data_IF_840564615418
#
_entry.id   IF_840564615418
#
_cell.length_a   1.000
_cell.length_b   1.000
_cell.length_c   1.000
_cell.angle_alpha   90.00
_cell.angle_beta   90.00
_cell.angle_gamma   90.00
#
_symmetry.space_group_name_H-M   'P 1'
#
loop_
_entity.id
_entity.type
_entity.pdbx_description
1 polymer ?
#
# COMPACT_ATOMS: atom_id res chain seq x y z
N UNK A 1 22.46 12.72 12.83
CA UNK A 1 21.65 11.47 13.03
C UNK A 1 20.95 11.50 14.19
N UNK A 2 21.11 12.14 15.73
CA UNK A 2 20.37 12.06 17.08
C UNK A 2 19.30 12.73 16.79
N UNK A 3 19.01 13.57 16.14
CA UNK A 3 18.17 14.49 16.60
C UNK A 3 17.05 14.75 15.84
N UNK A 4 16.79 13.79 14.59
CA UNK A 4 15.41 13.17 13.92
C UNK A 4 14.85 12.15 14.61
N UNK A 5 15.71 11.54 15.61
CA UNK A 5 14.78 10.49 16.36
C UNK A 5 14.27 10.57 17.50
N UNK A 6 14.34 11.40 18.04
CA UNK A 6 14.13 12.06 19.12
C UNK A 6 12.60 13.34 18.81
N UNK A 7 12.86 13.42 17.64
CA UNK A 7 11.21 14.30 17.45
C UNK A 7 10.44 13.16 16.88
N UNK A 8 10.56 12.02 16.27
CA UNK A 8 9.65 11.47 15.92
C UNK A 8 9.00 10.50 17.42
N UNK A 9 9.56 10.65 18.28
CA UNK A 9 8.75 9.96 19.79
C UNK A 9 8.30 11.16 20.79
N UNK A 10 8.24 12.61 20.28
CA UNK A 10 7.66 13.91 21.20
C UNK A 10 6.11 13.79 20.39
N UNK A 11 5.75 13.44 19.47
CA UNK A 11 4.46 13.91 18.99
C UNK A 11 3.64 12.98 19.19
N UNK A 12 3.35 12.09 20.80
CA UNK A 12 2.08 11.43 20.70
C UNK A 12 0.97 12.33 21.22
N UNK A 13 0.40 13.65 20.61
CA UNK A 13 -0.85 13.67 21.03
C UNK A 13 -1.54 12.52 21.66
N UNK A 14 -1.66 12.19 23.25
CA UNK A 14 -2.42 11.13 23.46
C UNK A 14 -3.90 11.99 23.39
N UNK A 15 -4.96 11.62 23.11
CA UNK A 15 -6.35 12.27 22.90
C UNK A 15 -6.65 12.05 24.40
N UNK A 16 -7.10 13.03 25.20
CA UNK A 16 -8.26 12.43 26.45
C UNK A 16 -8.85 11.40 26.18
N UNK A 17 -9.30 10.96 26.93
CA UNK A 17 -10.12 9.64 27.13
C UNK A 17 -11.06 9.83 26.25
N UNK A 18 -11.92 11.31 26.33
CA UNK A 18 -13.07 11.50 25.91
C UNK A 18 -12.77 11.76 24.42
N UNK A 19 -11.56 12.50 24.01
CA UNK A 19 -11.85 12.51 22.51
C UNK A 19 -11.60 11.13 21.86
N UNK A 20 -11.26 9.99 22.10
CA UNK A 20 -11.24 8.88 21.73
C UNK A 20 -12.87 8.31 22.20
N UNK A 21 -13.13 8.51 22.55
CA UNK A 21 -14.81 7.77 22.79
C UNK A 21 -15.60 8.92 21.63
N UNK A 22 -15.22 10.20 21.55
CA UNK A 22 -16.14 10.88 20.33
C UNK A 22 -15.45 10.72 18.99
N UNK A 23 -14.15 10.43 18.79
CA UNK A 23 -13.88 9.91 17.50
C UNK A 23 -14.87 9.14 16.73
N UNK A 24 -14.77 9.43 15.32
CA UNK A 24 -15.73 8.94 14.35
C UNK A 24 -14.85 7.18 14.20
N UNK A 25 -16.13 6.89 13.92
CA UNK A 25 -16.19 5.23 14.03
C UNK A 25 -16.60 4.33 12.41
N UNK A 26 -16.03 3.64 11.67
CA UNK A 26 -16.67 3.28 10.67
C UNK A 26 -18.01 2.29 11.17
N UNK A 27 -19.21 2.74 10.72
CA UNK A 27 -20.55 2.08 10.83
C UNK A 27 -20.40 0.26 10.34
N UNK A 28 -20.74 -0.08 11.77
CA UNK A 28 -20.71 -2.06 11.93
C UNK A 28 -22.01 -2.51 11.88
N UNK A 29 -22.27 -3.72 12.17
CA UNK A 29 -23.55 -4.02 12.53
C UNK A 29 -23.38 -3.71 14.05
N UNK A 30 -22.72 -3.61 14.85
CA UNK A 30 -22.17 -3.23 16.14
C UNK A 30 -22.59 -2.29 15.79
N UNK A 31 -22.56 -1.13 15.34
CA UNK A 31 -23.67 0.61 15.66
C UNK A 31 -24.74 0.54 16.25
N UNK A 32 -25.96 -0.13 15.53
CA UNK A 32 -26.88 -0.32 15.60
C UNK A 32 -27.70 -0.72 17.13
N UNK A 33 -26.52 -1.79 17.97
CA UNK A 33 -26.72 -1.92 18.97
C UNK A 33 -26.58 -1.15 19.79
N UNK A 34 -25.37 -0.20 19.61
CA UNK A 34 -25.08 0.21 20.29
C UNK A 34 -25.86 1.83 20.53
N UNK A 35 -25.93 2.12 19.39
CA UNK A 35 -27.46 3.46 19.17
C UNK A 35 -28.23 3.08 20.02
N UNK A 36 -29.15 1.78 19.85
CA UNK A 36 -30.38 1.13 21.03
C UNK A 36 -30.02 1.70 22.21
N UNK A 37 -28.99 1.18 22.59
CA UNK A 37 -28.41 1.10 24.08
C UNK A 37 -28.14 2.63 24.62
N UNK A 38 -27.86 3.48 24.03
CA UNK A 38 -27.38 4.72 24.51
C UNK A 38 -28.57 5.54 24.85
N UNK A 39 -29.21 5.35 23.50
CA UNK A 39 -30.46 6.15 23.40
C UNK A 39 -31.94 5.28 24.38
N UNK A 40 -31.84 4.55 24.48
CA UNK A 40 -32.81 3.52 25.90
C UNK A 40 -32.12 3.90 26.83
N UNK A 41 -30.70 4.06 27.18
CA UNK A 41 -29.95 4.63 28.38
C UNK A 41 -29.89 5.62 28.84
N UNK A 42 -29.91 6.79 27.61
CA UNK A 42 -30.64 8.49 28.16
C UNK A 42 -32.02 8.02 28.54
N UNK A 43 -32.78 7.80 27.69
CA UNK A 43 -34.22 7.78 28.41
C UNK A 43 -34.59 7.37 29.78
N UNK A 44 -34.04 5.75 30.37
CA UNK A 44 -33.57 5.56 31.16
C UNK A 44 -33.35 6.43 32.76
N UNK A 45 -32.32 7.25 31.91
CA UNK A 45 -31.96 8.28 33.00
C UNK A 45 -32.79 9.27 33.02
N UNK A 46 -33.50 9.80 31.94
CA UNK A 46 -34.72 10.71 31.84
C UNK A 46 -36.06 10.43 32.79
N UNK A 47 -35.77 9.27 32.42
CA UNK A 47 -37.25 8.62 33.31
C UNK A 47 -37.41 8.20 34.70
N UNK A 48 -35.96 7.98 35.32
CA UNK A 48 -35.61 7.91 36.69
C UNK A 48 -35.33 9.57 37.26
N UNK A 49 -35.21 11.05 36.85
CA UNK A 49 -35.49 12.05 36.95
C UNK A 49 -36.52 12.70 37.52
N UNK A 50 -37.29 12.51 35.89
CA UNK A 50 -39.32 13.33 36.09
C UNK A 50 -39.65 11.70 34.90
N UNK A 51 -40.47 10.87 36.33
CA UNK A 51 -41.34 9.44 35.78
C UNK A 51 -42.44 10.40 34.79
N UNK A 52 -42.85 11.34 35.63
CA UNK A 52 -44.09 11.99 34.39
C UNK A 52 -43.88 12.51 33.44
N UNK A 53 -42.72 12.85 33.21
CA UNK A 53 -42.52 13.57 31.90
C UNK A 53 -41.08 12.96 31.18
N UNK A 54 -41.49 11.11 30.34
CA UNK A 54 -39.79 11.02 30.27
C UNK A 54 -39.39 11.36 28.94
N UNK A 55 -39.97 12.19 27.97
CA UNK A 55 -39.71 13.00 27.13
C UNK A 55 -38.93 14.27 27.42
N UNK A 56 -39.13 14.80 28.57
CA UNK A 56 -38.51 16.23 28.75
C UNK A 56 -39.37 17.39 28.08
N UNK A 57 -40.50 17.20 27.84
CA UNK A 57 -41.42 18.08 26.64
C UNK A 57 -41.69 19.32 27.63
N UNK A 58 -41.52 20.25 27.15
CA UNK A 58 -41.92 21.74 27.82
C UNK A 58 -40.44 22.07 28.94
N UNK A 59 -39.52 21.14 28.86
CA UNK A 59 -38.59 22.13 29.85
C UNK A 59 -37.66 23.04 28.74
N UNK A 60 -37.12 24.05 29.43
CA UNK A 60 -36.45 25.04 28.26
C UNK A 60 -35.31 24.58 27.52
N UNK A 61 -34.63 23.76 27.82
CA UNK A 61 -33.34 22.65 26.96
C UNK A 61 -33.65 21.30 26.58
N UNK A 62 -33.83 20.92 25.75
CA UNK A 62 -34.43 19.69 25.33
C UNK A 62 -32.87 18.82 25.21
N UNK A 63 -32.36 18.36 26.39
CA UNK A 63 -31.59 17.16 27.29
C UNK A 63 -31.44 15.96 26.37
N UNK A 64 -32.60 15.19 26.22
CA UNK A 64 -32.64 14.03 25.96
C UNK A 64 -32.04 13.88 24.39
N UNK A 65 -32.19 15.19 23.93
CA UNK A 65 -31.48 15.20 22.23
C UNK A 65 -30.06 15.61 21.77
N UNK A 66 -29.08 15.78 23.27
CA UNK A 66 -28.09 15.58 23.10
C UNK A 66 -27.55 14.13 23.06
N UNK A 67 -28.54 12.92 23.66
CA UNK A 67 -27.93 12.00 23.42
C UNK A 67 -28.01 11.29 21.68
N UNK A 68 -28.90 11.41 20.87
CA UNK A 68 -29.13 11.39 19.32
C UNK A 68 -27.56 12.77 18.58
N UNK A 69 -27.51 13.84 19.22
CA UNK A 69 -26.83 14.36 18.79
C UNK A 69 -25.22 13.53 18.90
N UNK A 70 -25.05 13.35 20.26
CA UNK A 70 -23.35 12.55 20.47
C UNK A 70 -22.98 11.02 19.68
N UNK A 71 -24.57 10.32 19.45
CA UNK A 71 -24.41 9.22 18.40
C UNK A 71 -24.11 10.09 16.99
N UNK A 72 -24.62 11.00 16.57
CA UNK A 72 -24.76 11.90 15.49
C UNK A 72 -23.21 12.35 14.99
N UNK A 73 -22.40 12.65 15.81
CA UNK A 73 -21.38 13.09 15.77
C UNK A 73 -20.27 12.04 15.75
N UNK A 74 -20.26 10.78 16.25
CA UNK A 74 -19.59 9.48 16.51
C UNK A 74 -19.83 8.77 15.26
N UNK A 75 -21.04 8.30 14.67
CA UNK A 75 -21.69 7.57 13.65
C UNK A 75 -22.14 7.99 12.34
N UNK A 76 -22.29 9.37 12.52
CA UNK A 76 -22.72 10.02 11.07
C UNK A 76 -24.28 10.23 11.39
N UNK A 77 -24.88 10.67 10.42
CA UNK A 77 -26.45 11.27 9.92
C UNK A 77 -27.20 10.04 10.17
N UNK A 78 -26.93 8.52 9.75
CA UNK A 78 -27.92 7.29 9.69
C UNK A 78 -28.41 7.31 11.25
N UNK A 79 -27.01 7.29 12.14
CA UNK A 79 -27.05 7.24 13.40
C UNK A 79 -27.83 7.96 14.07
N UNK A 80 -28.47 9.31 13.38
CA UNK A 80 -28.64 10.29 14.42
C UNK A 80 -30.29 10.14 13.64
N UNK A 81 -30.67 9.69 12.30
CA UNK A 81 -31.81 9.32 12.13
C UNK A 81 -32.26 8.11 12.99
N UNK A 82 -31.71 7.02 12.98
CA UNK A 82 -32.29 6.07 13.56
C UNK A 82 -31.89 6.05 14.95
N UNK A 83 -31.38 7.07 15.91
CA UNK A 83 -31.78 7.52 17.38
C UNK A 83 -33.08 7.98 17.40
N UNK A 84 -33.19 9.04 16.57
CA UNK A 84 -34.38 9.96 16.16
C UNK A 84 -36.22 9.00 16.22
N UNK A 85 -35.92 8.10 14.85
CA UNK A 85 -37.13 7.15 14.78
C UNK A 85 -37.08 6.52 16.54
N UNK A 86 -36.32 5.69 16.96
CA UNK A 86 -36.81 5.35 18.33
C UNK A 86 -37.20 6.17 19.44
N UNK A 87 -36.72 7.21 19.57
CA UNK A 87 -37.60 8.39 20.51
C UNK A 87 -39.00 8.87 19.56
N UNK A 88 -39.32 8.65 18.42
CA UNK A 88 -40.32 8.86 18.10
C UNK A 88 -41.55 8.04 18.10
N UNK A 89 -40.75 6.58 18.12
CA UNK A 89 -41.52 5.66 18.40
C UNK A 89 -42.13 5.03 20.19
N UNK A 90 -40.82 5.49 20.76
CA UNK A 90 -41.20 5.92 22.07
C UNK A 90 -42.19 6.72 22.23
N UNK A 91 -42.07 7.87 21.97
CA UNK A 91 -43.59 9.00 22.22
C UNK A 91 -44.84 7.94 21.76
N UNK A 92 -44.84 7.55 20.95
CA UNK A 92 -46.04 7.01 19.97
C UNK A 92 -46.64 5.72 20.94
N UNK A 93 -45.70 5.15 21.84
CA UNK A 93 -45.78 4.18 22.77
C UNK A 93 -46.20 4.92 24.30
N UNK A 94 -45.87 6.05 24.38
CA UNK A 94 -46.18 6.52 25.49
C UNK A 94 -47.38 7.42 25.44
N UNK A 95 -47.95 7.52 24.25
CA UNK A 95 -49.09 8.02 24.28
C UNK A 95 -50.14 7.01 24.12
N UNK A 96 -49.83 6.20 23.32
CA UNK A 96 -50.78 4.73 23.64
C UNK A 96 -51.22 4.48 25.25
N UNK A 97 -50.40 4.90 26.35
CA UNK A 97 -50.60 4.28 27.50
C UNK A 97 -50.98 5.57 28.05
N UNK A 98 -50.99 6.62 27.27
CA UNK A 98 -51.65 7.79 28.58
C UNK A 98 -51.14 8.97 29.48
N UNK A 99 -49.57 8.70 29.65
CA UNK A 99 -48.73 8.81 30.29
C UNK A 99 -48.52 10.74 29.42
N UNK A 100 -48.71 11.22 28.16
CA UNK A 100 -47.99 12.18 28.01
C UNK A 100 -49.26 13.07 27.08
N UNK A 101 -49.40 14.02 26.89
CA UNK A 101 -50.06 14.92 26.16
C UNK A 101 -50.82 14.43 25.05
N UNK A 102 -52.07 14.58 24.33
CA UNK A 102 -52.26 14.09 22.98
C UNK A 102 -51.61 15.05 21.72
N UNK A 103 -51.37 16.05 22.41
CA UNK A 103 -50.95 17.00 20.85
C UNK A 103 -49.43 17.05 20.53
N UNK A 104 -49.26 16.77 19.57
CA UNK A 104 -47.62 16.32 19.06
C UNK A 104 -47.04 17.34 18.99
N UNK A 105 -45.30 17.53 20.03
CA UNK A 105 -44.36 18.66 20.04
C UNK A 105 -44.16 18.72 18.92
N UNK A 106 -44.66 19.42 17.54
CA UNK A 106 -43.90 19.30 16.48
C UNK A 106 -42.09 20.39 16.44
N UNK A 107 -42.38 21.35 17.53
CA UNK A 107 -41.15 22.40 17.61
C UNK A 107 -40.14 21.36 18.08
N UNK A 108 -40.31 20.84 19.10
CA UNK A 108 -38.99 19.71 20.32
C UNK A 108 -38.64 18.71 19.16
N UNK A 109 -39.51 17.58 18.16
CA UNK A 109 -39.23 17.14 17.28
C UNK A 109 -38.37 17.43 16.37
N UNK A 110 -38.66 18.84 15.67
CA UNK A 110 -37.92 19.43 14.55
C UNK A 110 -36.60 19.82 15.25
N UNK A 111 -36.55 20.39 15.94
CA UNK A 111 -35.24 21.41 16.15
C UNK A 111 -34.57 20.19 16.82
N UNK A 112 -34.34 18.91 17.18
CA UNK A 112 -33.77 18.42 17.70
C UNK A 112 -33.34 17.39 16.52
N UNK A 113 -34.19 17.15 15.75
CA UNK A 113 -33.88 16.63 14.19
C UNK A 113 -32.82 17.26 13.47
N UNK A 114 -33.24 18.69 13.40
CA UNK A 114 -32.10 19.50 12.79
C UNK A 114 -30.66 19.54 13.62
N UNK A 115 -31.24 19.97 14.56
CA UNK A 115 -29.79 19.87 15.46
C UNK A 115 -28.68 18.48 14.87
N UNK A 116 -29.31 17.31 15.40
CA UNK A 116 -28.52 16.22 15.07
C UNK A 116 -28.05 16.08 13.77
N UNK A 117 -29.36 16.10 12.48
CA UNK A 117 -29.02 16.07 10.97
C UNK A 117 -27.70 16.60 10.89
N UNK A 118 -27.63 18.17 11.35
CA UNK A 118 -26.17 19.31 11.05
C UNK A 118 -25.08 18.38 11.51
N UNK A 119 -24.97 18.07 12.91
CA UNK A 119 -24.05 17.22 13.64
C UNK A 119 -23.86 15.86 12.57
N UNK A 120 -24.35 15.23 12.22
CA UNK A 120 -24.26 13.72 11.33
C UNK A 120 -23.65 14.40 10.16
N UNK A 121 -24.35 15.24 9.63
CA UNK A 121 -23.98 16.01 7.81
C UNK A 121 -22.17 16.26 8.37
N UNK A 122 -21.64 17.08 9.50
CA UNK A 122 -20.21 17.44 9.75
C UNK A 122 -19.79 16.09 10.14
N UNK A 123 -20.44 15.14 10.99
CA UNK A 123 -19.06 14.25 10.86
C UNK A 123 -18.98 13.34 9.90
N UNK A 124 -20.06 13.15 8.79
CA UNK A 124 -19.85 12.29 7.53
C UNK A 124 -19.02 13.16 6.71
N UNK A 125 -19.23 14.14 6.78
CA UNK A 125 -17.76 14.90 5.58
C UNK A 125 -16.17 15.47 5.83
N UNK A 126 -16.45 15.43 7.11
CA UNK A 126 -15.04 14.80 7.98
C UNK A 126 -14.35 13.16 7.95
N UNK A 127 -15.19 12.22 8.07
CA UNK A 127 -14.92 11.23 8.23
C UNK A 127 -14.09 10.38 6.91
N UNK A 128 -15.31 10.95 5.91
CA UNK A 128 -14.67 11.19 4.33
C UNK A 128 -13.25 11.84 4.16
N UNK A 129 -13.30 13.11 4.64
CA UNK A 129 -11.96 13.97 4.16
C UNK A 129 -10.73 13.03 4.99
N UNK A 130 -10.67 12.79 6.57
CA UNK A 130 -10.09 12.39 7.26
C UNK A 130 -9.56 10.74 6.33
N UNK A 131 -10.31 10.04 5.86
CA UNK A 131 -10.43 8.24 5.31
C UNK A 131 -9.38 9.14 4.16
N UNK A 132 -9.43 10.05 3.23
CA UNK A 132 -9.15 10.51 2.19
C UNK A 132 -7.51 10.56 2.83
N UNK A 133 -7.40 11.67 3.52
CA UNK A 133 -6.21 12.52 4.47
C UNK A 133 -4.91 11.16 4.57
N UNK A 134 -5.82 9.81 4.91
CA UNK A 134 -4.97 8.70 5.63
C UNK A 134 -4.39 7.94 4.44
N UNK A 135 -5.21 7.85 3.73
CA UNK A 135 -4.99 7.09 2.66
C UNK A 135 -4.02 7.80 1.21
N UNK A 136 -3.73 9.14 1.56
CA UNK A 136 -3.00 9.69 0.55
C UNK A 136 -1.68 9.51 1.68
N UNK A 137 -1.52 9.78 2.55
CA UNK A 137 -0.17 9.97 3.63
C UNK A 137 0.12 8.29 4.02
N UNK A 138 -0.67 7.30 3.42
CA UNK A 138 0.03 5.84 3.50
C UNK A 138 0.95 5.48 2.25
N UNK A 139 0.13 6.28 1.32
CA UNK A 139 0.40 6.24 -0.06
C UNK A 139 2.05 6.65 -0.04
N UNK A 140 2.18 8.18 0.45
CA UNK A 140 3.15 9.01 0.55
C UNK A 140 4.45 8.03 1.12
N UNK A 141 3.57 7.22 2.70
CA UNK A 141 4.94 7.14 3.12
C UNK A 141 5.58 5.59 3.05
N UNK A 142 4.50 4.82 2.06
CA UNK A 142 4.58 3.53 1.29
C UNK A 142 6.14 3.98 0.10
N UNK A 143 5.88 5.14 -0.34
CA UNK A 143 6.22 5.66 -1.69
C UNK A 143 7.77 6.07 -1.28
N UNK A 144 7.99 7.03 0.18
CA UNK A 144 9.01 7.38 0.76
C UNK A 144 9.77 5.93 0.95
N UNK A 145 9.16 4.88 1.62
CA UNK A 145 9.86 3.65 2.15
C UNK A 145 10.70 3.36 0.83
N UNK A 146 10.43 2.80 -0.07
CA UNK A 146 10.07 2.35 -1.72
C UNK A 146 11.65 3.07 -2.21
N UNK A 147 11.38 4.66 -1.80
CA UNK A 147 12.64 5.54 -2.55
C UNK A 147 13.75 4.88 -1.34
N UNK A 148 13.43 5.44 -0.44
CA UNK A 148 14.58 5.25 0.23
C UNK A 148 15.58 3.78 0.27
N UNK A 149 14.88 2.79 0.22
CA UNK A 149 15.55 1.57 -0.26
C UNK A 149 15.74 1.67 -1.88
N UNK A 150 15.33 2.26 -2.47
CA UNK A 150 15.63 2.53 -3.50
C UNK A 150 17.09 3.04 -4.21
N UNK A 151 17.29 4.18 -3.12
CA UNK A 151 18.56 5.23 -3.36
C UNK A 151 19.50 4.45 -2.29
N UNK A 152 19.49 3.76 -1.49
CA UNK A 152 20.32 3.12 -0.60
C UNK A 152 21.12 2.10 -1.60
N UNK A 153 19.79 0.99 -2.14
CA UNK A 153 20.81 0.68 -3.30
C UNK A 153 21.70 0.93 -4.17
N UNK A 154 21.22 2.69 -5.07
CA UNK A 154 21.70 2.88 -6.11
C UNK A 154 23.33 3.05 -5.11
N UNK A 155 23.52 3.99 -3.92
CA UNK A 155 24.53 4.10 -3.45
C UNK A 155 25.01 3.36 -3.24
N UNK A 156 24.73 2.15 -2.70
CA UNK A 156 25.38 1.42 -2.41
C UNK A 156 26.01 0.35 -3.67
N UNK A 157 25.37 0.26 -4.69
CA UNK A 157 25.69 -0.16 -5.65
C UNK A 157 26.98 0.83 -6.39
N UNK A 158 27.11 2.04 -6.85
CA UNK A 158 27.83 3.17 -7.03
C UNK A 158 29.35 2.50 -5.83
N UNK A 159 28.77 3.11 -4.98
CA UNK A 159 30.41 2.82 -3.94
C UNK A 159 31.33 1.86 -3.93
N UNK A 160 30.35 0.84 -4.19
CA UNK A 160 30.63 -0.84 -4.55
C UNK A 160 31.12 -0.96 -5.70
N UNK A 161 30.63 -0.61 -6.91
CA UNK A 161 31.43 -0.35 -8.44
C UNK A 161 32.48 -0.05 -7.72
N UNK A 162 32.83 1.54 -6.86
CA UNK A 162 34.04 1.85 -7.19
C UNK A 162 34.82 1.20 -6.34
N UNK A 163 34.57 0.46 -5.40
CA UNK A 163 35.62 -0.34 -4.53
C UNK A 163 35.81 -1.66 -5.36
N UNK A 164 34.87 -2.21 -6.36
CA UNK A 164 35.14 -3.84 -5.99
C UNK A 164 35.68 -3.88 -7.80
N UNK A 165 35.86 -2.95 -8.51
CA UNK A 165 36.46 -2.89 -9.75
C UNK A 165 38.02 -4.17 -9.86
N UNK A 166 38.23 -4.42 -8.90
CA UNK A 166 39.40 -5.47 -9.10
C UNK A 166 39.30 -6.55 -8.37
N UNK A 167 38.57 -7.27 -8.18
CA UNK A 167 38.24 -8.92 -7.51
C UNK A 167 37.21 -9.68 -7.73
N UNK A 168 35.97 -9.53 -7.91
CA UNK A 168 34.90 -9.95 -9.06
C UNK A 168 33.47 -9.53 -9.83
N UNK A 169 33.64 -10.27 -11.14
CA UNK A 169 32.45 -9.83 -12.17
C UNK A 169 31.26 -10.30 -12.07
N UNK A 170 30.52 -9.48 -10.79
CA UNK A 170 29.22 -9.94 -11.07
C UNK A 170 28.47 -8.95 -10.31
N UNK A 171 27.76 -8.07 -11.23
CA UNK A 171 27.05 -6.85 -10.84
C UNK A 171 25.77 -7.21 -10.37
N UNK A 172 24.92 -6.61 -8.79
CA UNK A 172 23.42 -6.98 -8.72
C UNK A 172 22.79 -6.80 -9.49
N UNK A 173 23.24 -6.31 -10.36
CA UNK A 173 21.88 -5.71 -11.32
C UNK A 173 21.45 -6.86 -11.98
N UNK A 174 22.62 -7.20 -12.59
CA UNK A 174 22.73 -8.43 -13.49
C UNK A 174 22.00 -9.97 -12.73
N UNK A 175 22.25 -9.68 -11.46
CA UNK A 175 21.60 -11.17 -10.92
C UNK A 175 19.84 -10.41 -10.50
N UNK A 176 19.20 -9.39 -10.40
CA UNK A 176 18.55 -9.15 -10.30
C UNK A 176 17.65 -8.95 -11.59
N UNK A 177 18.60 -9.00 -12.52
CA UNK A 177 17.85 -9.10 -14.24
C UNK A 177 17.60 -10.21 -14.54
N UNK A 178 18.01 -11.59 -14.16
CA UNK A 178 18.32 -12.98 -14.34
C UNK A 178 17.30 -13.09 -13.53
N UNK A 179 17.00 -12.94 -11.99
CA UNK A 179 15.54 -13.29 -11.24
C UNK A 179 13.89 -12.68 -11.70
N UNK A 180 14.35 -11.56 -12.67
CA UNK A 180 13.28 -11.25 -12.98
C UNK A 180 12.59 -11.65 -14.26
N UNK A 181 13.59 -12.07 -15.34
CA UNK A 181 13.23 -12.77 -16.18
C UNK A 181 12.33 -14.24 -15.93
N UNK A 182 13.32 -14.85 -14.69
CA UNK A 182 12.93 -16.24 -14.61
C UNK A 182 11.13 -16.30 -13.59
N UNK A 183 10.51 -15.21 -13.20
CA UNK A 183 9.51 -15.10 -12.18
C UNK A 183 9.10 -14.46 -13.50
N UNK A 184 9.22 -13.84 -14.02
CA UNK A 184 7.99 -13.14 -14.93
C UNK A 184 7.78 -13.79 -16.29
N UNK A 185 8.42 -14.96 -16.65
CA UNK A 185 8.03 -15.76 -17.98
C UNK A 185 7.77 -16.98 -17.14
N UNK A 186 6.12 -17.11 -17.12
CA UNK A 186 5.85 -18.39 -16.55
C UNK A 186 6.22 -19.56 -17.21
N UNK A 187 6.97 -20.44 -17.23
CA UNK A 187 7.31 -21.70 -17.58
C UNK A 187 6.41 -22.22 -17.00
N UNK A 188 5.72 -22.70 -18.29
CA UNK A 188 4.74 -23.46 -18.17
C UNK A 188 5.10 -24.98 -18.61
N UNK A 189 5.91 -25.17 -18.30
CA UNK A 189 6.53 -26.99 -18.26
C UNK A 189 7.56 -27.31 -17.04
N UNK A 190 5.92 -27.85 -16.57
CA UNK A 190 6.74 -29.04 -15.56
C UNK A 190 5.76 -29.65 -14.79
N UNK A 191 5.08 -29.44 -16.11
CA UNK A 191 3.82 -30.87 -16.05
C UNK A 191 4.06 -32.44 -16.92
N UNK A 192 4.73 -33.13 -16.67
CA UNK A 192 4.73 -34.47 -17.11
C UNK A 192 5.41 -34.93 -16.41
N UNK A 193 5.48 -35.50 -14.87
CA UNK A 193 6.00 -36.84 -14.44
C UNK A 193 5.39 -37.05 -13.42
N UNK A 194 4.10 -37.83 -13.29
CA UNK A 194 3.33 -38.46 -12.55
C UNK A 194 3.90 -38.80 -11.11
N UNK A 195 2.94 -39.19 -10.60
CA UNK A 195 3.48 -39.31 -9.05
C UNK A 195 4.13 -38.75 -7.86
N UNK A 196 3.46 -37.86 -7.01
CA UNK A 196 3.82 -37.41 -5.79
C UNK A 196 2.43 -36.51 -5.24
N UNK A 197 1.51 -36.81 -4.28
CA UNK A 197 0.88 -36.11 -3.35
C UNK A 197 1.27 -33.75 -3.87
N UNK A 198 0.88 -33.97 -4.13
CA UNK A 198 0.51 -32.01 -4.33
C UNK A 198 0.23 -31.53 -2.77
N UNK A 199 1.60 -31.62 -2.36
CA UNK A 199 1.43 -30.51 -0.27
C UNK A 199 1.38 -28.81 -1.14
N UNK A 200 0.85 -28.04 -0.63
CA UNK A 200 0.69 -26.63 -1.12
C UNK A 200 1.97 -26.16 -0.32
N UNK A 201 2.98 -26.40 -1.01
CA UNK A 201 4.50 -25.91 -0.57
C UNK A 201 5.42 -25.06 -0.77
N UNK A 202 4.78 -24.17 -1.88
CA UNK A 202 5.56 -23.42 -2.93
C UNK A 202 5.66 -22.21 -3.40
N UNK A 203 6.95 -20.92 -2.48
CA UNK A 203 6.87 -19.90 -3.27
C UNK A 203 7.80 -20.57 -4.42
N UNK A 204 7.29 -19.49 -5.53
CA UNK A 204 7.30 -19.70 -6.86
C UNK A 204 8.78 -19.75 -7.49
N UNK A 205 9.24 -20.62 -8.14
CA UNK A 205 10.75 -20.45 -8.19
C UNK A 205 11.93 -20.14 -7.43
N UNK A 206 11.49 -21.16 -5.94
CA UNK A 206 12.28 -20.50 -5.14
C UNK A 206 13.71 -21.61 -4.72
N UNK A 207 13.47 -22.61 -6.37
CA UNK A 207 14.87 -22.80 -6.56
C UNK A 207 15.72 -22.38 -7.26
N UNK A 208 15.50 -21.36 -8.28
CA UNK A 208 16.35 -20.35 -9.05
C UNK A 208 17.17 -19.21 -8.27
N UNK A 209 16.43 -18.88 -6.99
CA UNK A 209 16.73 -17.45 -6.44
C UNK A 209 17.31 -18.33 -5.14
N UNK A 210 17.36 -19.48 -4.81
CA UNK A 210 18.29 -20.48 -3.79
C UNK A 210 19.78 -20.43 -4.94
N UNK A 211 20.02 -20.72 -6.14
CA UNK A 211 21.03 -20.75 -6.70
C UNK A 211 21.67 -19.53 -6.93
N UNK A 212 21.35 -18.34 -7.47
CA UNK A 212 21.50 -17.16 -7.33
C UNK A 212 22.02 -16.87 -5.97
N UNK A 213 21.71 -17.11 -4.46
CA UNK A 213 22.11 -16.47 -3.73
C UNK A 213 23.27 -17.39 -3.52
N UNK A 214 23.51 -18.62 -3.44
CA UNK A 214 24.10 -19.96 -3.46
C UNK A 214 25.75 -19.31 -4.43
N UNK A 215 25.47 -18.75 -5.38
CA UNK A 215 26.47 -18.64 -6.28
C UNK A 215 27.36 -17.29 -6.14
N UNK A 216 26.15 -16.16 -5.58
CA UNK A 216 26.98 -14.99 -5.55
C UNK A 216 27.59 -15.05 -3.95
N UNK A 217 26.45 -15.71 -2.89
CA UNK A 217 26.74 -15.36 -1.58
C UNK A 217 27.89 -16.89 -0.80
N UNK A 218 28.03 -17.74 -1.87
CA UNK A 218 28.92 -19.02 -1.45
C UNK A 218 28.67 -19.58 -0.41
N UNK A 219 27.05 -20.01 -0.86
CA UNK A 219 26.66 -20.57 0.91
C UNK A 219 27.06 -21.96 0.94
N UNK A 220 26.98 -22.40 1.95
CA UNK A 220 27.70 -24.27 1.71
C UNK A 220 26.07 -24.73 2.38
N UNK A 221 25.08 -24.34 3.21
CA UNK A 221 24.24 -24.74 3.98
C UNK A 221 23.11 -23.79 4.09
N UNK A 222 21.96 -23.90 3.22
CA UNK A 222 20.98 -23.16 3.60
C UNK A 222 19.30 -23.60 3.19
N UNK A 223 18.40 -22.88 3.31
CA UNK A 223 17.12 -22.93 3.51
C UNK A 223 16.18 -22.35 3.40
N UNK A 224 15.32 -22.19 2.59
CA UNK A 224 13.98 -21.55 2.12
C UNK A 224 12.66 -21.88 2.41
N UNK A 225 11.85 -21.70 3.89
CA UNK A 225 11.21 -21.78 3.98
C UNK A 225 9.43 -20.72 3.50
N UNK A 226 8.71 -21.40 2.92
CA UNK A 226 7.26 -20.70 2.84
C UNK A 226 6.54 -20.50 4.22
N UNK A 227 5.83 -19.26 4.45
CA UNK A 227 4.68 -18.66 5.19
C UNK A 227 3.53 -19.19 4.76
N UNK A 228 2.46 -19.79 5.35
CA UNK A 228 1.54 -20.42 4.76
C UNK A 228 0.12 -20.13 6.19
N UNK A 229 -0.63 -19.18 5.72
CA UNK A 229 -1.42 -18.83 7.10
C UNK A 229 -1.26 -18.41 8.57
N UNK A 230 0.14 -17.74 8.10
CA UNK A 230 1.01 -17.08 8.85
C UNK A 230 1.52 -17.64 10.19
N UNK A 231 2.02 -19.17 9.35
CA UNK A 231 2.72 -20.69 10.10
C UNK A 231 4.09 -20.39 9.24
N UNK A 232 5.17 -20.72 9.71
CA UNK A 232 6.36 -21.16 8.77
C UNK A 232 6.28 -22.42 8.96
N UNK A 233 6.27 -22.87 7.44
CA UNK A 233 6.26 -24.49 7.40
C UNK A 233 7.74 -24.81 7.06
N UNK A 234 8.02 -25.84 8.21
CA UNK A 234 9.12 -26.53 8.26
C UNK A 234 9.74 -27.51 7.39
N UNK A 235 8.48 -28.05 6.08
CA UNK A 235 9.52 -28.53 4.80
C UNK A 235 9.60 -27.06 3.90
N UNK A 236 11.49 -26.81 3.81
CA UNK A 236 11.51 -26.01 3.02
C UNK A 236 10.91 -26.29 1.47
N UNK A 237 10.77 -24.71 0.88
CA UNK A 237 10.73 -24.90 -0.51
C UNK A 237 11.45 -25.26 -1.35
N UNK A 238 12.95 -24.58 -1.11
CA UNK A 238 14.33 -25.03 -1.45
C UNK A 238 15.22 -25.38 -0.32
N UNK A 239 16.26 -25.62 -0.82
CA UNK A 239 17.23 -26.04 0.03
C UNK A 239 18.89 -26.19 -0.78
N UNK A 240 20.13 -25.89 -0.32
CA UNK A 240 20.98 -25.57 -0.60
C UNK A 240 22.08 -26.32 0.50
N UNK A 241 22.74 -27.37 0.12
CA UNK A 241 23.57 -28.14 0.72
C UNK A 241 23.57 -29.47 1.83
N UNK A 242 23.67 -29.81 3.13
CA UNK A 242 23.35 -30.47 3.79
C UNK A 242 22.08 -30.04 4.46
N UNK A 243 21.43 -31.74 4.51
CA UNK A 243 20.08 -31.47 5.25
C UNK A 243 20.10 -31.21 6.98
N UNK A 244 18.82 -30.30 7.20
CA UNK A 244 19.02 -29.39 8.55
C UNK A 244 17.36 -29.47 8.32
N UNK A 245 16.84 -29.79 10.22
CA UNK A 245 15.66 -29.34 10.27
C UNK A 245 15.68 -28.08 10.79
N UNK A 246 14.48 -27.07 10.65
CA UNK A 246 14.28 -25.62 10.87
C UNK A 246 13.57 -25.74 12.43
N UNK A 247 14.58 -24.98 13.08
CA UNK A 247 14.48 -24.94 14.68
C UNK A 247 13.48 -23.50 14.84
N UNK A 248 12.15 -23.47 14.86
CA UNK A 248 11.34 -22.70 15.37
C UNK A 248 11.79 -21.84 16.56
N UNK A 249 12.06 -22.67 17.74
CA UNK A 249 12.42 -21.99 18.94
C UNK A 249 14.07 -20.95 18.68
N UNK A 250 14.80 -21.05 17.39
CA UNK A 250 16.16 -20.83 17.91
C UNK A 250 16.04 -19.32 17.81
N UNK A 251 17.03 -18.35 18.78
CA UNK A 251 16.84 -16.89 19.02
C UNK A 251 17.13 -16.27 18.28
N UNK A 252 17.54 -16.67 16.87
CA UNK A 252 17.95 -15.57 15.50
C UNK A 252 16.28 -16.01 15.21
N UNK A 253 15.78 -16.93 14.82
CA UNK A 253 14.58 -17.19 14.16
C UNK A 253 13.44 -16.48 14.95
N UNK A 254 13.14 -16.56 15.96
CA UNK A 254 11.98 -15.91 17.04
C UNK A 254 12.66 -13.92 16.94
N UNK A 255 13.76 -13.35 16.58
CA UNK A 255 14.05 -12.20 16.99
C UNK A 255 14.18 -11.86 15.16
N UNK A 256 14.54 -12.64 14.16
CA UNK A 256 13.82 -12.24 13.09
C UNK A 256 12.28 -12.49 12.55
N UNK A 257 11.45 -13.07 13.22
CA UNK A 257 10.09 -12.95 12.94
C UNK A 257 9.40 -12.13 13.43
N UNK A 258 10.14 -11.48 14.96
CA UNK A 258 9.48 -10.73 15.57
C UNK A 258 9.80 -8.81 15.31
N UNK A 259 10.88 -8.46 14.15
CA UNK A 259 11.76 -7.15 14.71
C UNK A 259 11.44 -7.60 13.24
N UNK A 260 10.79 -8.35 11.97
CA UNK A 260 10.92 -8.37 10.58
C UNK A 260 11.88 -8.03 9.87
N UNK A 261 13.00 -8.31 10.08
CA UNK A 261 14.70 -7.92 10.19
C UNK A 261 15.70 -8.85 9.56
N UNK A 262 16.40 -9.31 8.94
CA UNK A 262 17.50 -9.48 9.03
C UNK A 262 18.47 -9.65 10.11
N UNK A 263 18.46 -10.68 10.73
CA UNK A 263 19.34 -11.34 11.40
C UNK A 263 20.76 -12.02 11.82
N UNK A 264 22.20 -12.02 11.79
CA UNK A 264 23.39 -12.25 11.93
C UNK A 264 23.57 -12.83 13.34
N UNK A 265 24.62 -13.39 13.60
CA UNK A 265 25.06 -13.97 14.60
C UNK A 265 26.34 -12.69 15.18
N UNK A 266 26.21 -11.43 14.98
CA UNK A 266 27.06 -10.35 15.57
C UNK A 266 25.88 -10.00 15.67
N UNK A 267 24.65 -9.78 15.79
CA UNK A 267 23.44 -8.68 16.10
C UNK A 267 23.79 -8.68 17.94
N UNK A 268 23.55 -7.38 18.53
CA UNK A 268 23.75 -7.24 19.61
C UNK A 268 22.95 -8.29 20.59
N UNK A 269 21.43 -8.13 19.96
CA UNK A 269 20.52 -8.80 20.98
C UNK A 269 20.88 -10.41 20.89
N UNK A 270 21.28 -11.04 20.10
CA UNK A 270 22.01 -12.24 20.22
C UNK A 270 23.33 -12.88 20.74
N UNK A 271 24.31 -11.85 20.56
CA UNK A 271 25.66 -12.00 21.05
C UNK A 271 25.77 -13.07 22.22
N UNK A 272 25.05 -12.85 22.99
CA UNK A 272 24.39 -14.14 24.59
C UNK A 272 24.00 -15.13 24.31
N UNK A 273 23.38 -15.16 23.14
CA UNK A 273 22.21 -16.33 22.78
C UNK A 273 23.07 -17.54 21.40
N UNK A 274 23.12 -18.51 22.30
CA UNK A 274 23.97 -19.64 21.06
C UNK A 274 22.95 -19.86 20.02
N UNK A 275 22.74 -19.28 18.81
CA UNK A 275 21.97 -19.81 17.46
C UNK A 275 22.75 -21.08 16.82
N UNK A 276 21.89 -22.09 16.27
CA UNK A 276 22.53 -22.72 15.06
C UNK A 276 22.55 -21.84 13.51
N UNK A 277 21.98 -21.12 13.15
CA UNK A 277 22.04 -20.77 12.26
C UNK A 277 23.25 -19.13 11.96
N UNK A 278 24.08 -19.22 10.79
CA UNK A 278 24.73 -17.83 10.69
C UNK A 278 23.62 -16.57 10.35
N UNK A 279 22.90 -16.81 9.60
CA UNK A 279 21.98 -15.85 9.12
C UNK A 279 20.78 -16.29 9.05
N UNK A 280 19.65 -15.16 8.94
CA UNK A 280 18.19 -15.33 9.45
C UNK A 280 17.35 -14.56 8.85
N UNK A 281 16.36 -14.56 7.83
CA UNK A 281 16.21 -13.70 6.71
C UNK A 281 14.56 -13.26 7.00
N UNK A 282 13.55 -12.85 7.44
CA UNK A 282 12.11 -13.10 6.66
C UNK A 282 12.23 -12.14 5.52
N UNK A 283 11.34 -13.14 4.25
CA UNK A 283 10.82 -12.73 3.06
C UNK A 283 10.15 -11.59 3.27
N UNK A 284 9.78 -10.68 3.03
CA UNK A 284 9.10 -9.43 3.23
C UNK A 284 9.05 -8.45 1.89
N UNK A 285 7.20 -8.88 1.36
CA UNK A 285 7.09 -7.94 0.31
C UNK A 285 7.22 -6.20 0.61
N UNK A 286 6.76 -5.50 -0.26
CA UNK A 286 7.24 -3.72 0.16
C UNK A 286 5.61 -3.56 0.33
N UNK A 287 4.75 -4.86 0.53
CA UNK A 287 3.19 -4.32 0.97
C UNK A 287 3.82 -4.62 2.31
N UNK A 288 4.31 -5.43 3.02
CA UNK A 288 4.43 -6.03 4.54
C UNK A 288 4.22 -7.25 4.87
N UNK A 289 3.77 -7.98 3.51
CA UNK A 289 3.46 -9.40 4.02
C UNK A 289 4.62 -10.03 3.55
N UNK A 290 4.48 -11.20 4.85
CA UNK A 290 5.46 -11.88 4.86
C UNK A 290 4.93 -13.37 4.56
N UNK A 291 6.17 -13.99 3.46
CA UNK A 291 6.01 -15.05 2.51
C UNK A 291 6.82 -16.25 2.85
N UNK A 292 7.63 -16.58 3.69
CA UNK A 292 8.80 -16.79 4.49
C UNK A 292 9.90 -16.60 5.01
N UNK A 293 10.88 -17.67 5.52
CA UNK A 293 12.28 -17.51 5.86
C UNK A 293 13.06 -18.10 5.78
N UNK A 294 14.07 -17.35 4.99
CA UNK A 294 15.54 -17.94 4.61
C UNK A 294 16.40 -17.94 5.70
N UNK A 295 16.79 -19.52 5.99
CA UNK A 295 18.18 -19.39 6.93
C UNK A 295 19.29 -20.15 6.35
N UNK A 296 20.19 -19.80 7.07
CA UNK A 296 22.06 -20.33 6.76
C UNK A 296 22.07 -20.82 7.81
N UNK A 297 22.68 -21.78 7.67
CA UNK A 297 23.76 -22.57 8.63
C UNK A 297 24.89 -22.60 8.52
N UNK A 298 25.52 -22.76 7.45
CA UNK A 298 26.70 -22.67 7.15
C UNK A 298 27.01 -22.04 5.95
N UNK A 299 28.61 -21.08 5.90
CA UNK A 299 28.99 -20.35 5.23
C UNK A 299 30.36 -19.86 5.73
N UNK A 300 31.07 -19.38 4.20
CA UNK A 300 32.68 -19.14 4.56
C UNK A 300 32.59 -18.36 5.36
N UNK A 301 33.44 -17.79 6.10
CA UNK A 301 33.62 -16.54 7.32
C UNK A 301 33.76 -15.49 6.64
N UNK A 302 34.67 -15.92 5.02
CA UNK A 302 34.89 -14.45 4.25
C UNK A 302 33.68 -13.75 3.80
N UNK A 303 33.23 -14.91 3.44
CA UNK A 303 31.12 -14.38 3.15
C UNK A 303 30.50 -13.78 3.93
N UNK A 304 30.47 -13.85 5.56
CA UNK A 304 29.92 -13.39 6.48
C UNK A 304 30.08 -11.29 6.57
N UNK A 305 29.69 -10.80 5.79
CA UNK A 305 29.87 -9.42 5.82
C UNK A 305 28.85 -8.41 5.31
N UNK A 306 28.83 -7.06 5.77
CA UNK A 306 27.60 -6.28 5.38
C UNK A 306 27.18 -6.21 4.39
N UNK A 307 28.18 -6.29 3.65
CA UNK A 307 27.64 -6.24 1.60
C UNK A 307 26.97 -7.32 1.44
N UNK A 308 27.30 -8.11 2.04
CA UNK A 308 26.53 -10.03 1.35
C UNK A 308 25.53 -10.20 2.06
N UNK A 309 25.27 -9.96 2.86
CA UNK A 309 23.72 -9.36 4.12
C UNK A 309 22.78 -8.64 3.66
N UNK A 310 23.44 -7.09 3.08
CA UNK A 310 22.84 -6.35 2.35
C UNK A 310 22.33 -6.87 1.25
N UNK A 311 23.35 -7.75 0.43
CA UNK A 311 22.78 -8.32 -1.22
C UNK A 311 21.28 -9.13 -0.99
N UNK A 312 21.60 -10.14 0.09
CA UNK A 312 20.85 -11.38 0.55
C UNK A 312 19.26 -10.44 0.88
N UNK A 313 19.38 -9.85 1.65
CA UNK A 313 17.96 -8.87 2.18
C UNK A 313 17.45 -8.35 1.32
N UNK A 314 18.16 -7.57 0.18
CA UNK A 314 17.51 -6.83 -1.16
C UNK A 314 16.79 -7.96 -2.18
N UNK A 315 17.53 -9.08 -2.50
CA UNK A 315 17.29 -10.24 -2.97
C UNK A 315 16.01 -10.88 -2.95
N UNK A 316 15.48 -11.02 -1.59
CA UNK A 316 14.86 -11.69 -1.19
C UNK A 316 13.51 -10.64 -0.98
N UNK A 317 13.66 -9.62 -0.68
CA UNK A 317 12.04 -8.58 -0.44
C UNK A 317 12.49 -8.44 -1.96
N UNK A 318 13.59 -8.11 -2.83
CA UNK A 318 12.71 -8.09 -4.43
C UNK A 318 11.92 -9.47 -5.24
N UNK A 319 12.82 -10.40 -4.88
CA UNK A 319 11.61 -12.08 -5.07
C UNK A 319 10.29 -12.10 -4.00
N UNK A 320 10.24 -11.18 -3.26
CA UNK A 320 9.05 -11.70 -2.11
C UNK A 320 8.35 -10.61 -2.76
N UNK A 321 8.49 -9.39 -3.23
CA UNK A 321 7.49 -8.09 -4.34
C UNK A 321 6.98 -9.18 -5.86
N UNK A 322 8.05 -9.70 -6.00
CA UNK A 322 7.82 -10.72 -7.39
C UNK A 322 6.98 -11.79 -7.39
N UNK A 323 6.92 -12.40 -6.33
CA UNK A 323 6.14 -13.70 -6.17
C UNK A 323 4.41 -13.28 -5.46
N UNK A 324 4.24 -12.18 -4.55
CA UNK A 324 3.74 -11.41 -3.85
C UNK A 324 2.38 -10.61 -4.91
N UNK A 325 2.91 -10.67 -6.45
CA UNK A 325 2.17 -10.14 -7.28
C UNK A 325 0.82 -10.38 -7.48
N UNK A 326 0.17 -9.05 -7.11
CA UNK A 326 -1.18 -9.80 -7.10
C UNK A 326 -1.68 -9.95 -8.52
N UNK A 327 -3.04 -11.19 -8.58
CA UNK A 327 -3.47 -11.49 -9.28
C UNK A 327 -3.78 -10.79 -10.65
N UNK A 328 -4.37 -9.24 -10.54
CA UNK A 328 -4.55 -8.18 -11.24
C UNK A 328 -3.48 -7.71 -11.54
N UNK A 329 -2.45 -7.71 -11.43
CA UNK A 329 -1.08 -7.06 -11.93
C UNK A 329 -0.26 -8.26 -13.09
N UNK A 330 -0.84 -9.78 -12.25
CA UNK A 330 -0.41 -10.70 -13.22
C UNK A 330 -1.23 -11.35 -14.76
N UNK A 331 -2.71 -10.81 -14.13
CA UNK A 331 -3.56 -10.20 -15.34
C UNK A 331 -3.25 -9.15 -16.16
N UNK A 332 -2.90 -8.19 -16.19
CA UNK A 332 -2.27 -7.23 -16.97
C UNK A 332 -0.58 -7.26 -17.52
N UNK A 333 0.11 -8.32 -17.17
CA UNK A 333 1.70 -8.24 -17.85
C UNK A 333 1.22 -9.81 -18.95
N UNK A 334 0.14 -10.69 -18.49
CA UNK A 334 -0.32 -10.94 -19.36
C UNK A 334 -1.30 -10.71 -20.76
N UNK A 335 -1.64 -9.50 -20.22
CA UNK A 335 -2.74 -8.73 -21.61
C UNK A 335 -1.24 -8.32 -22.26
N UNK A 336 -0.50 -7.60 -22.13
CA UNK A 336 0.68 -6.61 -22.68
C UNK A 336 1.89 -6.90 -22.26
N UNK A 337 2.56 -7.77 -22.88
CA UNK A 337 3.91 -8.50 -22.95
C UNK A 337 4.89 -7.74 -22.61
N UNK A 338 4.98 -6.12 -23.36
CA UNK A 338 5.85 -5.51 -23.01
C UNK A 338 6.08 -4.30 -22.21
N UNK A 339 4.96 -4.61 -20.92
CA UNK A 339 4.87 -3.76 -19.84
C UNK A 339 5.56 -4.35 -19.01
N UNK A 340 6.59 -3.09 -18.67
CA UNK A 340 7.46 -3.35 -17.31
C UNK A 340 6.68 -3.19 -16.03
N UNK A 341 7.19 -4.77 -15.42
CA UNK A 341 6.22 -5.26 -13.79
C UNK A 341 6.43 -3.75 -13.42
N UNK A 342 7.15 -2.82 -12.80
CA UNK A 342 6.83 -1.59 -12.28
C UNK A 342 6.02 -0.93 -12.21
N UNK A 343 5.81 -0.46 -13.58
CA UNK A 343 4.52 0.07 -14.46
C UNK A 343 3.64 -0.50 -13.86
N UNK A 344 3.29 -1.87 -14.13
CA UNK A 344 2.23 -2.92 -13.89
C UNK A 344 1.98 -2.52 -12.41
N UNK A 345 2.72 -2.54 -11.33
CA UNK A 345 2.30 -2.63 -10.31
C UNK A 345 1.93 -1.52 -9.68
N UNK A 346 2.48 -0.39 -10.11
CA UNK A 346 1.62 1.11 -9.64
C UNK A 346 0.97 1.21 -10.16
N UNK A 347 0.52 1.20 -11.90
CA UNK A 347 -0.33 1.12 -11.91
C UNK A 347 -2.11 1.02 -11.21
N UNK A 348 -1.81 -0.13 -11.11
CA UNK A 348 -2.53 -1.41 -10.38
C UNK A 348 -2.92 -0.87 -8.96
N UNK A 349 -1.66 -0.21 -8.17
CA UNK A 349 -2.17 0.43 -6.94
C UNK A 349 -2.66 1.55 -6.88
N UNK A 350 -2.37 2.46 -7.93
CA UNK A 350 -3.32 3.90 -8.44
C UNK A 350 -4.62 3.36 -8.92
N UNK A 351 -4.61 2.21 -9.23
CA UNK A 351 -6.65 2.01 -9.33
C UNK A 351 -7.27 1.85 -8.11
N UNK A 352 -5.99 0.79 -7.33
CA UNK A 352 -6.75 0.65 -5.74
C UNK A 352 -7.71 1.72 -5.50
N UNK A 353 -6.48 2.75 -4.72
CA UNK A 353 -6.20 3.89 -4.24
C UNK A 353 -7.55 4.52 -4.87
N UNK A 354 -7.89 4.60 -5.93
CA UNK A 354 -8.81 5.03 -6.42
C UNK A 354 -9.91 4.80 -5.72
N UNK A 355 -10.46 3.61 -6.14
CA UNK A 355 -11.38 2.65 -5.65
C UNK A 355 -11.74 2.60 -4.35
N UNK A 356 -10.81 2.76 -2.98
CA UNK A 356 -10.60 2.83 -2.12
C UNK A 356 -10.59 4.23 -1.10
N UNK A 357 -10.53 5.01 -2.16
CA UNK A 357 -10.60 6.49 -1.73
C UNK A 357 -10.89 7.83 -2.46
N UNK A 358 -11.07 7.19 -3.73
CA UNK A 358 -11.56 8.70 -4.18
C UNK A 358 -10.64 9.45 -5.27
N UNK A 359 -9.56 9.17 -4.49
CA UNK A 359 -8.07 9.58 -5.08
C UNK A 359 -7.63 9.66 -6.56
N UNK A 360 -7.96 11.03 -7.23
CA UNK A 360 -7.40 10.49 -8.74
C UNK A 360 -6.03 10.79 -8.95
N UNK A 361 -5.44 9.32 -9.87
CA UNK A 361 -4.42 9.60 -10.57
C UNK A 361 -4.16 9.39 -11.82
N UNK A 362 -3.11 10.56 -12.22
CA UNK A 362 -3.50 10.47 -14.40
C UNK A 362 -2.07 9.65 -14.79
N UNK A 363 -2.46 9.32 -15.62
CA UNK A 363 -1.60 8.56 -16.87
C UNK A 363 -1.23 9.60 -18.07
N UNK A 364 0.00 10.21 -18.22
CA UNK A 364 0.31 10.67 -19.29
C UNK A 364 1.16 9.97 -20.45
N UNK A 365 0.76 9.93 -21.68
CA UNK A 365 1.18 9.40 -22.81
C UNK A 365 1.89 10.51 -23.37
N UNK A 366 2.86 11.11 -24.18
CA UNK A 366 3.96 11.46 -25.03
C UNK A 366 4.03 10.85 -26.46
N UNK A 367 4.08 11.16 -27.30
CA UNK A 367 4.00 10.20 -28.98
C UNK A 367 5.09 11.60 -29.18
N UNK A 368 6.20 10.80 -29.56
CA UNK A 368 7.69 11.66 -30.44
C UNK A 368 7.43 11.05 -32.22
N UNK A 369 7.45 11.65 -33.13
CA UNK A 369 7.71 10.93 -34.01
C UNK A 369 9.42 10.72 -34.19
N UNK A 370 9.87 9.78 -35.39
CA UNK A 370 11.01 9.38 -34.96
C UNK A 370 12.31 9.96 -36.26
N UNK A 371 11.93 11.55 -35.79
CA UNK A 371 13.35 12.06 -36.30
C UNK A 371 14.53 12.33 -35.39
N UNK A 372 15.66 12.65 -35.87
CA UNK A 372 16.44 13.12 -35.48
C UNK A 372 16.63 13.39 -34.06
N UNK A 373 16.08 14.78 -34.15
CA UNK A 373 15.90 15.95 -33.33
C UNK A 373 15.17 15.33 -32.37
N UNK A 374 14.02 14.41 -32.69
CA UNK A 374 12.82 14.07 -31.91
C UNK A 374 13.73 12.60 -30.68
N UNK A 375 14.09 12.14 -31.14
CA UNK A 375 14.85 10.96 -30.50
C UNK A 375 15.68 11.69 -29.55
N UNK A 376 16.62 13.01 -29.92
CA UNK A 376 17.03 13.61 -28.94
C UNK A 376 16.37 14.17 -27.53
N UNK A 377 15.50 14.31 -27.75
CA UNK A 377 13.90 14.98 -27.16
C UNK A 377 13.43 14.17 -26.36
N UNK A 378 13.88 12.81 -26.73
CA UNK A 378 12.62 11.70 -26.55
C UNK A 378 14.18 11.22 -24.89
N UNK A 379 15.42 10.92 -25.42
CA UNK A 379 16.74 10.95 -24.54
C UNK A 379 16.68 12.06 -23.66
N UNK A 380 16.74 13.44 -23.88
CA UNK A 380 16.69 14.54 -22.78
C UNK A 380 15.75 14.40 -21.85
N UNK A 381 13.87 14.16 -22.57
CA UNK A 381 13.04 13.91 -21.29
C UNK A 381 13.39 12.85 -20.58
N UNK A 382 13.85 11.80 -21.24
CA UNK A 382 13.96 10.13 -19.89
C UNK A 382 15.06 11.02 -19.35
N UNK A 383 15.91 11.81 -19.23
CA UNK A 383 16.74 12.58 -18.65
C UNK A 383 17.02 13.40 -17.48
N UNK A 384 15.77 14.13 -17.84
CA UNK A 384 14.81 15.19 -17.02
C UNK A 384 13.92 14.70 -16.26
N UNK A 385 13.50 13.26 -16.81
CA UNK A 385 12.83 12.79 -15.53
C UNK A 385 12.74 12.79 -13.62
N UNK A 386 11.85 13.17 -13.20
CA UNK A 386 12.06 13.58 -11.46
C UNK A 386 12.25 11.38 -11.41
N UNK A 387 13.39 11.14 -10.18
CA UNK A 387 13.65 10.05 -9.95
C UNK A 387 12.25 9.23 -9.69
N UNK A 388 11.32 9.65 -8.99
CA UNK A 388 10.08 9.41 -8.73
C UNK A 388 9.14 8.72 -9.89
N UNK A 389 9.07 9.49 -10.45
CA UNK A 389 7.80 8.84 -11.59
C UNK A 389 8.22 7.01 -12.23
N UNK A 390 7.41 6.73 -12.38
CA UNK A 390 7.37 5.20 -12.70
C UNK A 390 6.80 5.94 -14.24
N UNK A 391 7.72 5.23 -15.30
CA UNK A 391 7.49 5.38 -16.46
C UNK A 391 7.80 3.66 -17.71
N UNK A 392 7.06 4.02 -18.49
CA UNK A 392 7.03 3.07 -19.79
C UNK A 392 7.43 3.86 -21.31
N UNK A 393 8.64 3.43 -21.37
CA UNK A 393 9.52 3.74 -22.49
C UNK A 393 9.04 2.54 -23.62
N UNK A 394 8.13 2.67 -24.83
CA UNK A 394 7.79 2.00 -25.86
C UNK A 394 8.65 2.58 -27.20
N UNK A 395 8.97 1.55 -27.65
CA UNK A 395 9.59 1.96 -29.39
C UNK A 395 9.15 1.45 -30.20
N UNK A 396 8.57 2.07 -31.41
CA UNK A 396 7.57 2.02 -32.68
C UNK A 396 8.22 1.85 -33.54
N UNK A 397 8.16 1.25 -35.11
CA UNK A 397 8.88 1.43 -36.31
C UNK A 397 8.57 2.96 -36.59
N UNK A 398 8.19 3.81 -36.26
CA UNK A 398 7.90 5.22 -37.06
C UNK A 398 7.39 6.09 -35.31
N UNK A 399 7.46 6.07 -34.25
CA UNK A 399 7.35 6.73 -33.13
C UNK A 399 8.40 6.03 -31.86
N UNK A 400 8.55 7.11 -30.51
CA UNK A 400 8.56 6.60 -29.77
C UNK A 400 7.12 6.91 -28.74
N UNK A 401 6.84 6.18 -27.75
CA UNK A 401 5.58 6.35 -26.81
C UNK A 401 6.38 6.38 -25.29
N UNK A 402 6.50 7.78 -24.29
CA UNK A 402 6.63 7.71 -23.11
C UNK A 402 5.36 7.85 -22.41
N UNK A 403 5.01 6.47 -21.57
CA UNK A 403 3.70 6.51 -20.59
C UNK A 403 4.46 6.96 -19.21
N UNK A 404 4.27 7.89 -18.84
CA UNK A 404 4.33 8.55 -17.22
C UNK A 404 2.80 8.11 -16.25
N UNK A 405 2.98 7.72 -15.22
CA UNK A 405 2.15 7.48 -14.03
C UNK A 405 2.40 8.41 -13.20
N UNK A 406 1.49 9.59 -12.72
CA UNK A 406 1.61 10.44 -12.26
C UNK A 406 0.23 10.33 -10.95
N UNK A 407 1.19 10.21 -9.84
CA UNK A 407 0.28 10.01 -8.81
C UNK A 407 -0.49 10.89 -8.19
N UNK A 408 -1.42 10.58 -7.59
CA UNK A 408 -2.58 11.76 -6.22
C UNK A 408 -2.81 13.16 -7.39
N UNK A 409 -2.68 13.00 -8.50
CA UNK A 409 -2.93 14.39 -9.72
C UNK A 409 -3.97 14.60 -9.85
N UNK A 410 -4.21 15.71 -9.98
CA UNK A 410 -5.55 16.59 -10.71
C UNK A 410 -5.30 17.37 -11.90
N UNK A 411 -6.04 17.08 -12.73
CA UNK A 411 -5.91 17.81 -14.08
C UNK A 411 -5.08 19.11 -14.66
N UNK A 412 -5.20 19.76 -13.50
CA UNK A 412 -4.44 21.07 -13.11
C UNK A 412 -2.99 20.98 -13.09
N UNK A 413 -3.22 20.08 -12.19
CA UNK A 413 -1.41 19.64 -12.34
C UNK A 413 -0.22 19.03 -13.59
N UNK A 414 -1.29 18.27 -14.30
CA UNK A 414 -0.97 17.73 -15.39
C UNK A 414 -0.75 18.94 -16.37
N UNK A 415 -1.85 19.82 -16.16
CA UNK A 415 -1.21 21.15 -17.24
C UNK A 415 0.24 21.85 -16.66
N UNK A 416 0.62 21.84 -16.13
CA UNK A 416 1.51 22.72 -14.55
C UNK A 416 2.57 21.21 -15.32
N UNK A 417 2.53 20.05 -15.43
CA UNK A 417 3.64 19.24 -15.97
C UNK A 417 4.23 20.00 -17.54
N UNK A 418 2.74 19.82 -18.19
CA UNK A 418 2.81 19.82 -19.54
C UNK A 418 3.97 21.27 -19.98
N UNK A 419 3.59 22.24 -18.93
CA UNK A 419 4.01 23.62 -19.25
C UNK A 419 5.56 23.45 -19.31
N UNK A 420 5.81 23.00 -17.90
CA UNK A 420 7.31 22.73 -17.51
C UNK A 420 8.26 22.23 -18.58
N UNK A 421 7.29 21.11 -18.97
CA UNK A 421 8.27 20.40 -20.04
C UNK A 421 8.45 21.46 -21.63
N UNK A 422 7.47 22.12 -21.89
CA UNK A 422 7.42 22.94 -23.00
C UNK A 422 8.32 23.71 -22.78
N UNK A 423 8.54 24.57 -21.58
CA UNK A 423 9.69 25.66 -21.68
C UNK A 423 10.60 25.05 -21.02
N UNK A 424 11.01 23.42 -20.78
CA UNK A 424 12.66 22.92 -21.07
C UNK A 424 12.28 22.68 -22.42
N UNK A 425 11.86 22.45 -22.74
CA UNK A 425 11.35 22.45 -24.72
C UNK A 425 12.66 23.41 -25.56
N UNK A 426 11.82 24.80 -24.78
CA UNK A 426 11.85 25.95 -25.49
C UNK A 426 13.42 26.16 -25.41
N UNK A 427 13.78 26.07 -24.06
CA UNK A 427 15.17 26.15 -23.89
C UNK A 427 16.58 25.53 -24.34
N UNK A 428 16.40 24.31 -24.46
CA UNK A 428 17.68 23.21 -25.21
C UNK A 428 17.19 23.14 -26.65
N UNK A 429 15.63 22.92 -27.01
CA UNK A 429 15.37 22.80 -28.29
C UNK A 429 14.88 24.26 -28.96
N UNK A 430 14.97 25.12 -28.69
CA UNK A 430 13.77 26.16 -28.77
C UNK A 430 12.32 26.13 -29.88
N UNK A 431 12.06 24.92 -28.86
CA UNK A 431 10.29 25.03 -29.56
C UNK A 431 9.64 25.65 -28.88
N UNK A 432 8.43 26.17 -29.63
CA UNK A 432 7.57 27.19 -28.82
C UNK A 432 6.55 26.50 -27.77
N UNK A 433 5.97 25.00 -28.61
CA UNK A 433 4.93 24.45 -28.50
C UNK A 433 5.61 22.98 -28.32
N UNK A 434 4.64 22.20 -27.80
CA UNK A 434 4.48 20.31 -27.72
C UNK A 434 4.65 20.28 -29.18
N UNK A 435 3.51 20.66 -29.80
CA UNK A 435 3.31 21.09 -31.33
C UNK A 435 4.79 21.24 -32.35
N UNK A 436 5.17 22.11 -31.76
CA UNK A 436 6.20 22.41 -32.74
C UNK A 436 7.61 21.90 -32.66
N UNK A 437 7.47 21.25 -31.19
CA UNK A 437 8.45 19.84 -31.13
C UNK A 437 7.97 18.40 -31.61
N UNK A 438 6.84 18.71 -32.07
CA UNK A 438 6.38 17.55 -32.81
C UNK A 438 6.00 16.45 -31.61
N UNK A 439 5.65 16.49 -30.47
CA UNK A 439 5.09 15.98 -29.62
C UNK A 439 3.55 16.30 -29.31
N UNK A 440 3.24 14.82 -29.00
CA UNK A 440 1.61 14.78 -28.56
C UNK A 440 1.14 14.19 -27.22
N UNK A 441 0.76 15.01 -27.09
CA UNK A 441 0.13 14.42 -25.51
C UNK A 441 -0.99 14.07 -25.14
N UNK A 442 -0.96 12.97 -24.30
CA UNK A 442 -2.49 12.28 -24.44
C UNK A 442 -2.77 12.68 -22.62
N UNK A 443 -3.14 12.04 -22.20
CA UNK A 443 -3.82 12.06 -20.50
C UNK A 443 -4.92 11.50 -20.15
N UNK A 444 -5.10 10.44 -18.76
CA UNK A 444 -5.88 9.84 -18.79
C UNK A 444 -6.07 9.70 -17.31
N UNK A 445 -7.32 9.57 -16.26
CA UNK A 445 -7.35 9.46 -14.78
C UNK A 445 -7.71 8.08 -14.98
N UNK A 446 -6.77 7.63 -14.15
CA UNK A 446 -6.95 6.52 -13.58
C UNK A 446 -8.14 6.26 -12.59
N UNK A 447 -8.47 4.84 -12.74
CA UNK A 447 -9.75 4.42 -11.40
C UNK A 447 -11.12 4.85 -12.45
N UNK A 448 -11.23 5.14 -13.47
CA UNK A 448 -12.44 5.72 -14.34
C UNK A 448 -13.15 5.07 -14.94
N UNK A 449 -12.21 3.87 -15.30
CA UNK A 449 -12.25 2.39 -16.18
C UNK A 449 -12.00 1.33 -15.70
N UNK A 450 -12.28 0.48 -16.59
CA UNK A 450 -11.64 -0.85 -16.01
C UNK A 450 -10.30 -0.72 -16.48
N UNK A 451 -9.06 -1.23 -15.58
CA UNK A 451 -7.74 -0.94 -16.14
C UNK A 451 -7.19 -1.05 -17.19
N UNK A 452 -7.58 -2.35 -17.76
CA UNK A 452 -7.31 -3.16 -18.81
C UNK A 452 -7.46 -2.43 -20.11
N UNK A 453 -9.32 -1.76 -20.25
CA UNK A 453 -9.65 -0.75 -20.96
C UNK A 453 -9.17 0.04 -20.85
N UNK A 454 -8.47 1.06 -19.70
CA UNK A 454 -7.38 2.44 -20.01
C UNK A 454 -6.45 2.17 -20.67
N UNK A 455 -5.71 1.22 -20.28
CA UNK A 455 -4.58 0.88 -20.89
C UNK A 455 -4.44 0.57 -22.33
N UNK A 456 -5.27 -0.19 -22.77
CA UNK A 456 -5.47 -0.62 -24.20
C UNK A 456 -5.87 0.92 -24.99
N UNK A 457 -7.31 1.44 -23.78
CA UNK A 457 -7.43 3.05 -24.60
C UNK A 457 -6.58 3.61 -25.08
N UNK A 458 -5.27 4.30 -23.64
CA UNK A 458 -4.70 5.47 -24.32
C UNK A 458 -3.61 4.45 -25.11
N UNK A 459 -3.08 3.38 -25.33
CA UNK A 459 -2.21 2.64 -25.90
C UNK A 459 -2.69 2.96 -27.59
N UNK A 460 -4.19 2.60 -27.74
CA UNK A 460 -4.38 2.71 -29.56
C UNK A 460 -4.70 4.26 -29.44
N UNK A 461 -4.76 5.04 -28.59
CA UNK A 461 -4.55 6.84 -29.16
C UNK A 461 -3.34 7.00 -29.67
N UNK A 462 -2.44 6.23 -28.79
CA UNK A 462 -0.60 6.18 -29.44
C UNK A 462 -0.06 5.53 -30.75
N UNK A 463 -1.40 5.36 -31.19
CA UNK A 463 -0.50 4.38 -32.56
C UNK A 463 0.04 2.83 -31.91
N UNK A 464 -0.01 2.43 -30.83
CA UNK A 464 0.49 1.15 -29.94
C UNK A 464 -0.55 -0.15 -29.98
N UNK A 465 -0.15 -1.22 -30.85
CA UNK A 465 -0.76 -2.35 -31.50
C UNK A 465 -0.36 -2.91 -30.48
#
# INVERSE_FOLDING_TARGET
MRTIQEEKQNAGFNPSRLAAFFAPKESSRQTWIEVFIITLGALGICTFFEPNNPLLIGVAFPWLWLAPTVLALRYGSLAALGSATILLVVWFFLKLEGLIPNTFPGQYFLGGLTLTLIAGEFCDVWTGRFNRIRSVNAYLSQRLDSLTHRHYLLKVSSELLEQDLLTKPMTLRESLTQLRQLIVIPNASHDNSSDQATIPTDLKNASELMQILTQACQLESASLHAEINGQIQLIASSRVGSDFELVLDDPMVVYALTHNQLCHVQTDAILESHSRYLVVSPLIAANGCRLGLFVVEHMPFISLNQELLQFIQVTLNYYADAVNTSSNVQGMLRHFQDCPYLFASEFMHLDRIYRESGISSTLVALVFEKNDRQQDLFAETMRVRRQLDVVWAIQQPDHFVLLTLMPLYNQRVVTGYLMRLEQHFLHQFNAKSLDDAGVVAHSVTIGTRDPHGLLRTILSQCHVD
#
